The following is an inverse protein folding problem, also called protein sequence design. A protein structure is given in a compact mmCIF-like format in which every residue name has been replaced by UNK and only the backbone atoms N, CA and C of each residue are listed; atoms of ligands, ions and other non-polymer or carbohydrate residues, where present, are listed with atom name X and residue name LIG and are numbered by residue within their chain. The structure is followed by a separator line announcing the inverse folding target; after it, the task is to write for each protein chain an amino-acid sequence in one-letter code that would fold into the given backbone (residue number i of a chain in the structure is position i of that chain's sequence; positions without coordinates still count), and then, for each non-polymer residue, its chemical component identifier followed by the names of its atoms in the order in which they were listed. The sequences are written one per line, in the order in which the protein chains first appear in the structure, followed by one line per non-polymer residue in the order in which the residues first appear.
data_IF_900976561966
#
_entry.id   IF_900976561966
#
_cell.length_a   1.000
_cell.length_b   1.000
_cell.length_c   1.000
_cell.angle_alpha   90.00
_cell.angle_beta   90.00
_cell.angle_gamma   90.00
#
_symmetry.space_group_name_H-M   'P 1'
#
loop_
_entity.id
_entity.type
_entity.pdbx_description
1 polymer ?
#
# COMPACT_ATOMS: atom_id res chain seq x y z
N UNK A 1 -16.78 -8.44 23.99
CA UNK A 1 -16.61 -9.01 22.33
C UNK A 1 -16.90 -7.82 21.76
N UNK A 2 -17.32 -6.55 22.47
CA UNK A 2 -17.43 -5.51 22.00
C UNK A 2 -16.30 -4.56 21.41
N UNK A 3 -15.01 -4.23 22.75
CA UNK A 3 -14.39 -3.58 22.52
C UNK A 3 -13.24 -4.33 20.96
N UNK A 4 -13.23 -5.38 21.12
CA UNK A 4 -12.49 -6.55 19.97
C UNK A 4 -12.86 -5.95 19.02
N UNK A 5 -13.96 -6.00 18.33
CA UNK A 5 -15.11 -5.68 17.48
C UNK A 5 -14.15 -4.14 16.70
N UNK A 6 -14.68 -3.07 17.91
CA UNK A 6 -13.94 -1.59 17.68
C UNK A 6 -12.50 -1.85 17.68
N UNK A 7 -11.83 -2.37 18.32
CA UNK A 7 -10.63 -2.28 18.06
C UNK A 7 -9.96 -3.03 16.63
N UNK A 8 -10.99 -3.71 16.05
CA UNK A 8 -10.30 -4.42 14.76
C UNK A 8 -10.77 -3.63 13.77
N UNK A 9 -11.63 -3.06 13.59
CA UNK A 9 -12.74 -1.51 12.92
C UNK A 9 -11.69 -0.85 12.85
N UNK A 10 -10.79 0.05 13.87
CA UNK A 10 -10.03 0.89 13.47
C UNK A 10 -8.25 0.70 13.36
N UNK A 11 -8.14 -0.82 13.50
CA UNK A 11 -6.63 -0.98 13.02
C UNK A 11 -7.28 -1.21 11.10
N UNK A 12 -8.54 -2.01 10.75
CA UNK A 12 -8.61 -1.76 9.55
C UNK A 12 -8.43 -0.70 8.59
N UNK A 13 -9.60 0.44 9.58
CA UNK A 13 -9.53 1.93 8.97
C UNK A 13 -8.06 2.47 8.73
N UNK A 14 -6.72 2.35 9.76
CA UNK A 14 -5.46 2.83 9.74
C UNK A 14 -4.89 1.97 8.57
N UNK A 15 -5.09 1.04 8.37
CA UNK A 15 -3.97 0.20 6.98
C UNK A 15 -4.68 0.91 5.84
N UNK A 16 -6.09 0.71 6.05
CA UNK A 16 -6.61 1.44 4.48
C UNK A 16 -6.38 2.46 4.20
N UNK A 17 -6.13 3.49 5.23
CA UNK A 17 -5.60 4.58 4.72
C UNK A 17 -4.05 4.76 5.22
N UNK A 18 -3.51 4.22 5.36
CA UNK A 18 -1.96 4.18 5.03
C UNK A 18 -1.78 3.75 4.00
N UNK A 19 -0.99 4.60 2.57
CA UNK A 19 -0.72 4.43 1.28
C UNK A 19 0.83 4.59 0.99
N UNK A 20 1.04 3.71 0.05
CA UNK A 20 2.43 4.15 -0.80
C UNK A 20 2.18 3.72 -2.13
N UNK A 21 2.85 4.84 -2.87
CA UNK A 21 2.71 5.33 -4.64
C UNK A 21 4.45 4.50 -5.09
N UNK A 22 4.15 3.80 -6.08
CA UNK A 22 5.36 4.21 -6.80
C UNK A 22 5.25 4.21 -8.40
N UNK A 23 5.89 5.49 -8.64
CA UNK A 23 5.92 5.34 -10.00
C UNK A 23 7.06 5.09 -11.03
N UNK A 24 6.85 4.36 -11.80
CA UNK A 24 7.95 3.88 -12.64
C UNK A 24 7.37 3.72 -14.38
N UNK A 25 8.74 4.41 -14.91
CA UNK A 25 8.47 4.00 -16.39
C UNK A 25 6.62 4.30 -16.92
N UNK A 26 6.36 5.38 -16.48
CA UNK A 26 4.78 5.92 -16.66
C UNK A 26 4.15 4.95 -16.15
N UNK A 27 4.22 4.23 -15.22
CA UNK A 27 3.14 3.01 -14.25
C UNK A 27 3.16 3.82 -12.76
N UNK A 28 1.84 4.22 -12.47
CA UNK A 28 2.31 4.94 -11.38
C UNK A 28 0.85 3.62 -10.28
N UNK A 29 1.51 2.41 -9.22
CA UNK A 29 0.90 2.06 -8.66
C UNK A 29 0.49 2.36 -7.21
N UNK A 30 -0.54 2.51 -6.54
CA UNK A 30 -1.00 2.74 -5.03
C UNK A 30 -1.31 2.09 -4.47
N UNK A 31 -1.08 1.34 -3.44
CA UNK A 31 -0.98 0.13 -2.75
C UNK A 31 -1.26 0.82 -1.12
N UNK A 32 -2.44 -0.11 0.01
CA UNK A 32 -2.76 0.05 1.03
C UNK A 32 -1.96 -0.12 2.04
N UNK A 33 -2.36 -0.03 3.61
CA UNK A 33 -1.46 -0.68 4.34
C UNK A 33 -2.42 -2.37 5.03
N UNK A 34 -3.30 -2.52 4.04
CA UNK A 34 -4.28 -3.79 3.73
C UNK A 34 -3.39 -4.68 2.48
N UNK A 35 -2.60 -4.38 2.01
CA UNK A 35 -1.80 -4.92 0.71
C UNK A 35 -2.78 -5.20 -0.65
N UNK A 36 -4.06 -4.12 -0.09
CA UNK A 36 -4.48 -4.13 -1.74
C UNK A 36 -4.00 -2.66 -2.53
N UNK A 37 -4.19 -3.09 -3.66
CA UNK A 37 -3.90 -1.95 -4.78
C UNK A 37 -5.20 -1.05 -4.93
N UNK A 38 -5.07 0.00 -4.48
CA UNK A 38 -6.15 0.90 -4.93
C UNK A 38 -6.04 2.22 -5.66
N UNK A 39 -4.70 2.31 -6.71
CA UNK A 39 -5.09 3.00 -7.55
C UNK A 39 -3.93 2.27 -8.47
N UNK A 40 -3.90 2.35 -9.85
CA UNK A 40 -3.18 1.82 -11.21
C UNK A 40 -3.56 2.79 -12.19
N UNK A 41 -2.30 3.66 -12.70
CA UNK A 41 -2.38 4.84 -13.78
C UNK A 41 -1.18 4.44 -14.66
N UNK A 42 -1.92 4.07 -15.57
CA UNK A 42 -0.46 4.05 -16.85
C UNK A 42 -0.80 5.32 -18.00
N UNK A 43 0.78 5.71 -18.06
CA UNK A 43 0.49 6.71 -19.30
C UNK A 43 0.06 5.88 -20.84
N UNK A 44 0.32 6.62 -22.00
CA UNK A 44 -0.24 5.94 -23.78
C UNK A 44 1.26 5.36 -23.54
N UNK A 45 2.04 5.77 -22.99
CA UNK A 45 3.55 5.45 -24.11
C UNK A 45 3.66 4.18 -23.13
N UNK A 46 3.65 3.52 -21.94
CA UNK A 46 3.52 2.74 -21.07
C UNK A 46 2.61 1.41 -21.92
N UNK A 47 1.52 1.76 -22.17
CA UNK A 47 0.63 1.15 -22.21
C UNK A 47 1.06 0.20 -24.12
N UNK A 48 1.48 0.94 -24.78
CA UNK A 48 2.61 0.39 -25.75
C UNK A 48 3.64 -0.38 -25.73
N UNK A 49 4.16 -0.52 -24.61
CA UNK A 49 5.55 -1.32 -24.14
C UNK A 49 5.15 -1.91 -24.22
N UNK A 50 6.43 -3.30 -24.60
CA UNK A 50 6.76 -4.41 -24.96
C UNK A 50 6.80 -5.07 -23.63
N UNK A 51 7.28 -4.24 -22.34
CA UNK A 51 7.58 -4.58 -21.38
C UNK A 51 6.75 -4.19 -20.24
N UNK A 52 5.25 -3.74 -20.47
CA UNK A 52 4.26 -3.19 -19.73
C UNK A 52 4.23 -4.36 -18.26
N UNK A 53 3.77 -5.49 -18.86
CA UNK A 53 3.95 -6.44 -17.59
C UNK A 53 4.87 -6.62 -16.85
N UNK A 54 5.96 -6.59 -17.44
CA UNK A 54 7.19 -6.65 -16.27
C UNK A 54 7.52 -5.59 -15.40
N UNK A 55 7.16 -4.13 -16.36
CA UNK A 55 7.29 -2.91 -15.61
C UNK A 55 5.92 -2.91 -14.46
N UNK A 56 5.22 -3.57 -14.76
CA UNK A 56 3.36 -3.33 -13.68
C UNK A 56 3.85 -4.38 -12.49
N UNK A 57 4.16 -5.42 -12.92
CA UNK A 57 4.94 -6.39 -11.66
C UNK A 57 5.62 -5.94 -10.87
N UNK A 58 6.61 -5.27 -11.92
CA UNK A 58 7.98 -4.38 -10.89
C UNK A 58 7.44 -3.29 -9.84
N UNK A 59 6.75 -2.32 -10.53
CA UNK A 59 5.75 -1.09 -9.71
C UNK A 59 4.73 -1.83 -8.47
N UNK A 60 4.03 -3.34 -8.29
CA UNK A 60 3.77 -3.64 -7.55
C UNK A 60 4.24 -3.96 -6.48
N UNK A 61 5.48 -4.83 -6.70
CA UNK A 61 6.18 -5.49 -5.29
C UNK A 61 6.75 -4.50 -5.12
N UNK A 62 7.26 -3.54 -5.44
CA UNK A 62 8.23 -2.33 -4.99
C UNK A 62 7.13 -1.26 -4.30
N UNK A 63 5.70 -1.11 -4.65
CA UNK A 63 4.93 -0.40 -3.82
C UNK A 63 4.45 -1.36 -2.50
N UNK A 64 4.58 -2.68 -2.94
CA UNK A 64 4.41 -3.47 -1.66
C UNK A 64 5.07 -3.44 -0.65
N UNK A 65 6.43 -3.69 -0.89
CA UNK A 65 7.82 -3.46 -0.56
C UNK A 65 7.44 -2.21 0.35
N UNK A 66 7.79 -1.19 -0.28
CA UNK A 66 7.35 0.34 0.50
C UNK A 66 6.41 0.46 1.46
N UNK A 67 5.57 -0.24 1.51
CA UNK A 67 4.21 -0.31 2.22
C UNK A 67 4.37 -0.77 3.49
N UNK A 68 5.30 -2.14 3.54
CA UNK A 68 5.55 -2.92 4.21
C UNK A 68 6.76 -2.38 5.45
N UNK A 69 7.86 -1.29 4.93
CA UNK A 69 8.68 -0.69 5.30
C UNK A 69 7.94 0.33 6.32
N UNK A 70 7.28 1.04 5.63
CA UNK A 70 6.31 1.99 6.51
C UNK A 70 5.52 1.22 7.41
N UNK A 71 4.40 0.32 7.40
CA UNK A 71 4.27 -0.32 8.43
C UNK A 71 5.43 -0.74 9.44
N UNK A 72 6.34 -0.96 9.47
CA UNK A 72 7.61 -1.29 10.23
C UNK A 72 7.98 -0.28 10.56
N UNK A 73 8.23 0.85 9.91
CA UNK A 73 8.32 1.73 11.29
C UNK A 73 7.51 2.86 11.76
N UNK A 74 6.46 2.69 11.16
CA UNK A 74 5.03 2.96 12.15
C UNK A 74 5.29 2.04 13.58
N UNK A 75 5.24 0.96 13.53
CA UNK A 75 5.20 -0.32 14.36
C UNK A 75 5.90 0.24 15.63
N UNK A 76 7.51 -0.16 14.71
CA UNK A 76 8.74 0.35 15.62
C UNK A 76 8.89 2.05 16.44
N UNK A 77 8.48 2.63 15.54
CA UNK A 77 8.09 4.15 16.59
C UNK A 77 7.31 4.31 17.89
N UNK A 78 6.38 3.41 18.02
CA UNK A 78 4.91 3.55 18.54
C UNK A 78 3.98 4.91 18.12
N UNK A 79 4.12 4.91 16.94
CA UNK A 79 3.04 6.19 16.25
C UNK A 79 2.19 5.84 15.72
N UNK A 80 1.94 4.48 15.53
CA UNK A 80 0.75 3.46 15.18
C UNK A 80 0.13 3.69 16.44
N UNK A 81 -0.60 4.05 16.60
CA UNK A 81 -1.84 4.11 17.76
C UNK A 81 -2.61 3.02 17.84
N UNK A 82 -2.22 1.94 17.71
CA UNK A 82 -2.54 0.77 17.85
C UNK A 82 -3.49 0.80 19.28
N UNK A 83 -4.62 0.37 19.16
CA UNK A 83 -5.79 0.74 20.29
C UNK A 83 -5.17 -0.71 21.58
N UNK A 84 -4.82 0.08 22.68
CA UNK A 84 -4.05 -0.75 23.55
C UNK A 84 -4.63 -1.74 23.68
N UNK A 85 -4.02 -3.57 23.86
CA UNK A 85 -4.81 -4.20 24.00
C UNK A 85 -5.22 -4.45 25.19
#
# INVERSE_FOLDING_TARGET
MFDKMKQMYQMKKLLEGMTSSEDYKGIKITVNGAMQVVSVQISPQARESKDLEKNMLKSINTAMLNIQKKMQKEMKSGNLNLPSM
#
